data_IF_984557094956
#
_entry.id   IF_984557094956
#
_cell.length_a   1.000
_cell.length_b   1.000
_cell.length_c   1.000
_cell.angle_alpha   90.00
_cell.angle_beta   90.00
_cell.angle_gamma   90.00
#
_symmetry.space_group_name_H-M   'P 1'
#
loop_
_entity.id
_entity.type
_entity.pdbx_description
1 polymer ?
#
# COMPACT_ATOMS: atom_id res chain seq x y z
N UNK A 1 -17.54 50.29 -51.59
CA UNK A 1 -19.11 50.72 -51.57
C UNK A 1 -19.26 49.90 -50.54
N UNK A 2 -20.26 50.76 -49.38
CA UNK A 2 -21.20 50.22 -48.51
C UNK A 2 -20.33 50.91 -47.65
N UNK A 3 -20.45 51.88 -46.47
CA UNK A 3 -21.55 52.39 -45.07
C UNK A 3 -21.75 51.87 -44.60
N UNK A 4 -21.05 52.43 -43.39
CA UNK A 4 -22.05 53.06 -42.11
C UNK A 4 -23.37 52.67 -41.22
N UNK A 5 -22.69 52.52 -40.31
CA UNK A 5 -23.91 52.77 -38.95
C UNK A 5 -23.16 52.60 -37.49
N UNK A 6 -23.05 54.10 -37.17
CA UNK A 6 -22.91 54.12 -35.12
C UNK A 6 -24.40 53.81 -35.18
N UNK A 7 -24.20 53.07 -33.27
CA UNK A 7 -24.67 53.20 -32.60
C UNK A 7 -24.69 53.10 -31.44
N UNK A 8 -24.06 54.35 -30.48
CA UNK A 8 -24.67 54.50 -28.97
C UNK A 8 -25.48 53.71 -28.70
N UNK A 9 -25.15 53.29 -27.70
CA UNK A 9 -26.75 53.11 -26.85
C UNK A 9 -25.97 52.73 -25.11
N UNK A 10 -26.26 53.51 -24.20
CA UNK A 10 -25.98 54.04 -23.12
C UNK A 10 -27.03 53.29 -22.70
N UNK A 11 -27.08 52.51 -21.64
CA UNK A 11 -27.81 51.42 -21.08
C UNK A 11 -27.07 51.46 -19.41
N UNK A 12 -27.79 52.47 -18.59
CA UNK A 12 -28.14 52.58 -16.92
C UNK A 12 -28.69 51.07 -16.72
N UNK A 13 -28.03 50.12 -16.26
CA UNK A 13 -29.13 49.51 -15.66
C UNK A 13 -28.40 49.28 -13.84
N UNK A 14 -28.90 50.01 -13.39
CA UNK A 14 -29.13 49.50 -11.72
C UNK A 14 -29.81 48.66 -11.53
N UNK A 15 -28.98 47.40 -11.21
CA UNK A 15 -29.25 46.02 -10.93
C UNK A 15 -28.85 45.65 -9.29
N UNK A 16 -29.64 46.02 -8.43
CA UNK A 16 -29.38 45.93 -6.80
C UNK A 16 -29.21 44.32 -6.97
N UNK A 17 -28.04 43.34 -7.04
CA UNK A 17 -27.83 42.13 -6.92
C UNK A 17 -28.06 41.80 -5.22
N UNK A 18 -28.79 40.97 -4.80
CA UNK A 18 -29.01 40.21 -3.77
C UNK A 18 -27.34 39.68 -3.15
N UNK A 19 -27.28 40.53 -1.87
CA UNK A 19 -25.69 39.66 -0.69
C UNK A 19 -25.94 37.74 -0.66
N UNK A 20 -25.70 37.68 -2.02
CA UNK A 20 -25.18 35.83 -2.03
C UNK A 20 -24.50 35.92 -0.73
N UNK A 21 -24.97 35.27 -0.04
CA UNK A 21 -23.98 34.77 1.30
C UNK A 21 -22.91 33.59 0.94
N UNK A 22 -21.49 33.87 0.61
CA UNK A 22 -20.39 33.38 -0.25
C UNK A 22 -20.51 31.88 1.31
N UNK A 23 -21.19 31.04 0.96
CA UNK A 23 -20.57 29.87 1.70
C UNK A 23 -19.16 29.64 1.52
N UNK A 24 -17.83 30.15 2.14
CA UNK A 24 -16.39 29.60 1.96
C UNK A 24 -16.85 28.03 1.41
N UNK A 25 -15.91 27.39 0.68
CA UNK A 25 -15.53 26.15 0.55
C UNK A 25 -14.53 25.49 1.78
N UNK A 26 -15.60 24.91 2.45
CA UNK A 26 -14.73 23.95 3.46
C UNK A 26 -13.44 23.40 3.14
N UNK A 27 -12.82 24.07 3.53
CA UNK A 27 -10.90 23.35 2.83
C UNK A 27 -11.25 21.97 3.70
N UNK A 28 -11.23 20.77 2.60
CA UNK A 28 -11.29 19.33 2.80
C UNK A 28 -9.25 19.50 4.03
N UNK A 29 -9.60 19.18 4.73
CA UNK A 29 -8.60 19.01 6.19
C UNK A 29 -8.13 17.67 5.27
N UNK A 30 -6.90 17.47 4.54
CA UNK A 30 -6.32 16.42 4.11
C UNK A 30 -6.23 15.84 5.11
N UNK A 31 -6.53 14.09 5.24
CA UNK A 31 -6.47 13.22 6.28
C UNK A 31 -4.93 13.69 6.23
N UNK A 32 -4.35 13.09 7.83
CA UNK A 32 -3.28 12.91 7.71
C UNK A 32 -2.79 11.06 7.14
N UNK A 33 -1.75 11.67 6.19
CA UNK A 33 -1.26 10.60 5.32
C UNK A 33 -0.92 9.41 6.34
N UNK A 34 -1.17 8.23 6.84
CA UNK A 34 -0.80 6.93 7.87
C UNK A 34 0.51 7.04 7.55
N UNK A 35 1.62 7.03 8.32
CA UNK A 35 2.87 6.47 8.07
C UNK A 35 3.07 5.38 7.93
N UNK A 36 2.84 5.20 6.56
CA UNK A 36 3.31 3.71 6.04
C UNK A 36 4.72 3.21 6.27
N UNK A 37 4.99 3.15 7.64
CA UNK A 37 6.61 2.47 7.79
C UNK A 37 5.89 1.51 8.89
N UNK A 38 5.97 0.02 8.65
CA UNK A 38 6.01 -1.08 9.28
C UNK A 38 6.95 -1.95 9.02
N UNK A 39 7.19 -3.51 9.80
CA UNK A 39 7.27 -4.43 9.71
C UNK A 39 6.33 -5.47 10.15
N UNK A 40 6.50 -6.25 9.56
CA UNK A 40 5.12 -7.80 10.20
C UNK A 40 5.73 -8.80 9.51
N UNK A 41 4.71 -9.77 10.35
CA UNK A 41 4.59 -11.23 9.97
C UNK A 41 3.43 -11.52 9.30
N UNK A 42 3.17 -12.41 8.54
CA UNK A 42 1.63 -13.11 7.56
C UNK A 42 1.39 -14.45 7.95
N UNK A 43 0.35 -14.97 8.16
CA UNK A 43 -0.14 -15.77 7.27
C UNK A 43 -0.35 -16.28 5.97
N UNK A 44 0.37 -17.05 5.39
CA UNK A 44 -0.86 -17.37 4.17
C UNK A 44 -1.22 -18.52 4.23
N UNK A 45 -2.83 -18.20 3.40
CA UNK A 45 -4.07 -19.48 3.75
C UNK A 45 -3.65 -20.64 2.87
N UNK A 46 -2.84 -20.43 1.88
CA UNK A 46 -2.93 -21.17 0.56
C UNK A 46 -1.51 -21.70 0.87
N UNK A 47 -0.22 -21.27 1.63
CA UNK A 47 0.75 -22.03 1.93
C UNK A 47 1.41 -22.42 3.57
N UNK A 48 0.35 -23.20 4.09
CA UNK A 48 0.36 -22.85 5.72
C UNK A 48 1.63 -23.02 6.06
N UNK A 49 2.50 -22.77 6.96
CA UNK A 49 3.42 -23.10 7.74
C UNK A 49 4.71 -22.18 6.91
N UNK A 50 4.30 -21.64 6.16
CA UNK A 50 5.43 -20.81 5.13
C UNK A 50 5.40 -19.36 5.43
N UNK A 51 6.95 -19.40 5.85
CA UNK A 51 7.02 -17.71 6.59
C UNK A 51 6.84 -16.62 5.63
N UNK A 52 6.35 -15.40 5.73
CA UNK A 52 5.85 -14.35 5.09
C UNK A 52 6.31 -13.18 6.17
N UNK A 53 7.01 -12.61 5.32
CA UNK A 53 7.22 -10.76 5.59
C UNK A 53 7.06 -9.96 4.82
N UNK A 54 6.61 -8.37 5.49
CA UNK A 54 6.43 -7.51 4.63
C UNK A 54 7.21 -6.36 5.35
N UNK A 55 8.10 -5.56 4.67
CA UNK A 55 8.50 -4.29 5.44
C UNK A 55 7.95 -3.40 4.25
N UNK A 56 7.74 -2.62 5.13
CA UNK A 56 7.49 -0.76 4.10
C UNK A 56 8.27 0.11 4.70
N UNK A 57 8.80 0.59 3.88
CA UNK A 57 9.83 1.61 3.67
C UNK A 57 9.18 2.86 3.26
N UNK A 58 9.64 4.28 3.10
CA UNK A 58 9.32 5.52 2.24
C UNK A 58 10.30 5.90 1.40
N UNK A 59 10.00 6.11 0.01
CA UNK A 59 11.12 6.38 -0.59
C UNK A 59 11.08 7.82 -1.00
N UNK A 60 11.76 8.82 -0.62
CA UNK A 60 11.51 10.07 -0.34
C UNK A 60 12.25 10.22 -2.52
N UNK A 61 11.49 10.75 -2.91
CA UNK A 61 11.90 11.65 -3.86
C UNK A 61 12.96 12.40 -4.36
N UNK A 62 14.03 12.18 -5.05
CA UNK A 62 15.19 12.93 -5.29
C UNK A 62 15.07 14.59 -5.96
N UNK A 63 14.89 15.19 -4.89
CA UNK A 63 14.95 16.92 -5.38
C UNK A 63 15.91 17.31 -6.08
N UNK A 64 15.46 17.26 -7.16
CA UNK A 64 16.05 18.07 -8.30
C UNK A 64 15.77 19.73 -8.47
N UNK A 65 16.81 20.69 -8.02
CA UNK A 65 16.33 22.28 -8.13
C UNK A 65 15.81 22.67 -9.17
N UNK A 66 14.91 23.00 -8.98
CA UNK A 66 13.83 23.64 -10.31
C UNK A 66 12.62 22.82 -10.74
N UNK A 67 12.64 21.37 -10.06
CA UNK A 67 11.90 20.32 -10.04
C UNK A 67 11.06 20.58 -9.34
N UNK A 68 9.58 20.26 -9.46
CA UNK A 68 8.37 20.00 -8.76
C UNK A 68 8.47 19.12 -7.73
N UNK A 69 8.08 19.16 -6.26
CA UNK A 69 8.02 17.90 -5.76
C UNK A 69 7.49 16.82 -6.28
N UNK A 70 7.97 15.80 -6.26
CA UNK A 70 7.42 14.59 -6.54
C UNK A 70 6.25 14.00 -5.57
N UNK A 71 5.50 12.81 -5.39
CA UNK A 71 4.69 12.56 -4.52
C UNK A 71 5.43 11.86 -3.89
N UNK A 72 5.64 11.35 -2.62
CA UNK A 72 6.16 10.84 -1.41
C UNK A 72 5.75 8.70 -1.91
N UNK A 73 6.94 8.24 -2.44
CA UNK A 73 6.68 7.07 -2.71
C UNK A 73 6.93 5.58 -1.91
N UNK A 74 5.84 4.48 -1.33
CA UNK A 74 6.41 3.88 -0.94
C UNK A 74 6.71 2.20 -1.51
N UNK A 75 7.23 1.59 -0.74
CA UNK A 75 7.88 0.50 -1.07
C UNK A 75 7.71 -0.42 0.00
N UNK A 76 6.81 -1.45 -0.52
CA UNK A 76 6.31 -2.91 0.36
C UNK A 76 7.58 -3.70 0.05
N UNK A 77 8.19 -4.12 0.61
CA UNK A 77 9.61 -5.50 0.45
C UNK A 77 8.99 -6.72 1.10
N UNK A 78 8.64 -7.45 0.23
CA UNK A 78 7.88 -9.09 0.34
C UNK A 78 9.21 -10.54 0.31
N UNK A 79 9.37 -10.90 1.56
CA UNK A 79 10.39 -12.01 1.68
C UNK A 79 9.54 -13.14 2.54
N UNK A 80 10.12 -14.37 1.72
CA UNK A 80 9.45 -15.65 2.63
C UNK A 80 10.01 -16.65 2.32
N UNK A 81 9.36 -18.11 2.46
CA UNK A 81 9.66 -19.01 2.05
C UNK A 81 8.38 -20.22 1.38
N UNK A 82 8.79 -20.79 0.23
CA UNK A 82 7.51 -21.63 -0.51
C UNK A 82 8.47 -23.40 -0.38
N UNK A 83 7.14 -24.37 -1.03
CA UNK A 83 7.88 -25.69 -0.99
C UNK A 83 7.61 -25.60 -2.53
N UNK A 84 8.72 -26.41 -3.19
CA UNK A 84 8.21 -26.71 -4.52
C UNK A 84 9.42 -26.75 -5.71
N UNK A 85 9.28 -26.98 -7.07
CA UNK A 85 10.31 -27.07 -7.84
C UNK A 85 10.63 -25.36 -8.51
N UNK A 86 11.62 -24.94 -8.84
CA UNK A 86 11.78 -23.77 -9.53
C UNK A 86 11.12 -23.78 -10.69
N UNK A 87 9.82 -22.77 -10.90
CA UNK A 87 9.63 -22.34 -11.77
C UNK A 87 8.03 -22.79 -12.02
N UNK A 88 7.43 -23.54 -11.28
CA UNK A 88 6.28 -23.78 -11.42
C UNK A 88 5.21 -23.41 -10.38
N UNK A 89 6.02 -21.92 -9.90
CA UNK A 89 4.99 -21.18 -9.00
C UNK A 89 3.94 -20.68 -8.56
N UNK A 90 2.89 -21.18 -10.12
CA UNK A 90 1.74 -19.94 -10.28
C UNK A 90 0.58 -21.29 -9.59
N UNK A 91 0.82 -22.44 -9.26
CA UNK A 91 -0.45 -23.23 -8.93
C UNK A 91 0.24 -24.35 -7.91
N UNK A 92 1.14 -24.28 -6.98
CA UNK A 92 1.40 -25.56 -6.25
C UNK A 92 1.14 -25.04 -4.97
N UNK A 93 -0.40 -25.02 -4.01
CA UNK A 93 -0.70 -24.68 -2.73
C UNK A 93 -0.29 -26.13 -2.06
N UNK A 94 1.13 -25.58 -1.52
CA UNK A 94 1.99 -27.31 -0.73
C UNK A 94 1.95 -26.06 0.92
N UNK A 95 1.55 -26.58 1.90
CA UNK A 95 2.74 -26.23 3.21
C UNK A 95 3.96 -26.33 2.91
N UNK A 96 4.39 -25.29 4.06
CA UNK A 96 5.52 -25.69 4.27
C UNK A 96 6.18 -26.57 5.52
N UNK A 97 5.97 -28.00 5.59
CA UNK A 97 6.03 -28.98 6.46
C UNK A 97 7.10 -29.83 6.36
N UNK A 98 7.45 -31.00 7.54
CA UNK A 98 8.64 -31.93 6.75
C UNK A 98 8.47 -32.84 5.87
N UNK A 99 7.29 -33.34 5.76
CA UNK A 99 7.10 -33.70 4.56
C UNK A 99 7.35 -33.24 3.45
N UNK A 100 6.59 -31.93 2.87
CA UNK A 100 6.86 -31.37 1.40
C UNK A 100 7.69 -30.75 1.24
N UNK A 101 8.98 -30.46 2.30
CA UNK A 101 9.80 -29.86 2.56
C UNK A 101 10.89 -31.42 2.14
N UNK A 102 11.41 -32.48 2.74
CA UNK A 102 11.75 -33.71 2.10
C UNK A 102 11.56 -33.71 0.71
N UNK A 103 10.27 -33.79 0.12
CA UNK A 103 9.96 -33.90 -1.39
C UNK A 103 10.10 -32.82 -1.88
N UNK A 104 9.91 -31.90 -2.14
CA UNK A 104 10.32 -30.48 -3.10
C UNK A 104 10.92 -29.76 -2.66
N UNK A 105 11.75 -29.95 -1.83
CA UNK A 105 12.73 -28.55 -0.98
C UNK A 105 12.26 -27.64 -0.99
N UNK A 106 12.76 -26.60 0.39
CA UNK A 106 12.34 -25.14 0.61
C UNK A 106 13.03 -24.51 0.00
N UNK A 107 12.28 -23.19 -0.69
CA UNK A 107 13.21 -22.22 -1.39
C UNK A 107 12.86 -20.90 -0.57
N UNK A 108 13.78 -20.13 -0.57
CA UNK A 108 13.18 -18.79 -0.41
C UNK A 108 13.05 -17.46 -1.48
N UNK A 109 12.49 -16.53 -1.15
CA UNK A 109 12.01 -15.52 -2.30
C UNK A 109 11.81 -14.38 -1.66
N UNK A 110 12.05 -13.19 -2.61
CA UNK A 110 11.91 -12.26 -2.26
C UNK A 110 11.24 -10.91 -3.62
N UNK A 111 10.29 -9.88 -3.29
CA UNK A 111 9.97 -9.04 -4.44
C UNK A 111 10.16 -7.60 -3.80
N UNK A 112 9.61 -6.85 -4.60
CA UNK A 112 9.13 -5.73 -3.93
C UNK A 112 7.93 -5.22 -4.89
N UNK A 113 7.19 -4.23 -3.77
CA UNK A 113 5.82 -3.59 -4.41
C UNK A 113 5.38 -2.13 -4.41
N UNK A 114 5.40 -2.00 -5.07
CA UNK A 114 4.81 -0.12 -5.30
C UNK A 114 3.15 -0.19 -4.58
N UNK A 115 3.28 0.96 -3.40
CA UNK A 115 1.86 1.22 -2.85
C UNK A 115 1.40 2.46 -2.82
N UNK A 116 0.02 2.45 -3.76
CA UNK A 116 -0.49 3.55 -3.37
C UNK A 116 -1.59 4.08 -2.08
N UNK A 117 -1.18 5.15 -1.84
CA UNK A 117 -1.54 5.58 -0.38
C UNK A 117 -2.59 5.80 -0.29
N UNK A 118 -3.66 6.06 -1.22
CA UNK A 118 -5.14 6.84 -1.10
C UNK A 118 -6.11 5.66 -1.16
N UNK A 119 -5.73 4.25 -1.74
CA UNK A 119 -6.13 2.72 -1.77
C UNK A 119 -5.60 2.27 -0.70
N UNK A 120 -4.55 2.03 -0.94
CA UNK A 120 -3.32 0.78 -0.22
C UNK A 120 -3.28 -0.30 -0.99
N UNK A 121 -3.39 -0.16 -2.42
CA UNK A 121 -3.06 -0.83 -3.60
C UNK A 121 -1.76 -1.55 -3.34
N UNK A 122 -1.38 -2.59 -4.27
CA UNK A 122 0.06 -3.12 -4.05
C UNK A 122 0.21 -3.55 -5.25
N UNK A 123 0.98 -3.19 -5.86
CA UNK A 123 1.41 -4.04 -7.40
C UNK A 123 2.87 -4.15 -7.51
N UNK A 124 3.25 -5.31 -7.29
CA UNK A 124 5.14 -5.36 -7.74
C UNK A 124 5.41 -5.21 -9.25
N UNK A 125 4.58 -5.09 -10.11
CA UNK A 125 4.82 -4.62 -11.83
C UNK A 125 5.10 -6.12 -12.89
N UNK A 126 5.02 -7.45 -12.14
CA UNK A 126 4.82 -8.82 -12.50
C UNK A 126 3.57 -9.06 -13.04
N UNK A 127 2.52 -8.44 -12.96
CA UNK A 127 0.95 -9.06 -13.08
C UNK A 127 0.45 -10.19 -12.50
N UNK A 128 1.42 -11.14 -11.29
CA UNK A 128 1.05 -11.64 -10.48
C UNK A 128 0.76 -11.36 -8.85
N UNK A 129 1.46 -10.82 -8.64
CA UNK A 129 1.72 -9.67 -7.34
C UNK A 129 0.79 -8.59 -7.05
N UNK A 130 -0.65 -8.42 -7.28
CA UNK A 130 -1.31 -7.32 -7.04
C UNK A 130 -2.36 -7.58 -6.23
N UNK A 131 -2.60 -6.62 -4.82
CA UNK A 131 -3.53 -6.86 -4.31
C UNK A 131 -3.68 -5.39 -3.54
N UNK A 132 -4.42 -5.70 -2.65
CA UNK A 132 -4.55 -4.49 -1.58
C UNK A 132 -4.52 -4.39 0.22
N UNK A 133 -3.52 -3.85 0.90
CA UNK A 133 -4.14 -3.88 2.45
C UNK A 133 -5.65 -4.09 2.94
N UNK A 134 -5.91 -4.62 3.22
CA UNK A 134 -7.13 -5.00 4.34
C UNK A 134 -6.76 -4.92 6.08
N UNK A 135 -7.61 -3.54 6.59
CA UNK A 135 -8.09 -3.78 8.02
C UNK A 135 -9.21 -3.82 8.20
N UNK A 136 -9.35 -4.58 9.90
CA UNK A 136 -10.85 -4.54 10.24
C UNK A 136 -11.22 -3.32 10.73
N UNK A 137 -10.33 -2.08 10.58
CA UNK A 137 -10.48 -0.70 11.65
C UNK A 137 -11.36 0.03 10.20
N UNK A 138 -10.80 -0.58 9.10
CA UNK A 138 -11.71 -0.23 7.95
C UNK A 138 -13.15 -0.40 7.50
N UNK A 139 -13.76 -1.24 8.20
CA UNK A 139 -14.39 -2.41 7.64
C UNK A 139 -14.41 -3.67 7.03
N UNK A 140 -12.86 -4.15 7.22
CA UNK A 140 -12.50 -5.16 6.44
C UNK A 140 -12.78 -6.52 7.28
N UNK A 141 -12.52 -7.50 6.86
CA UNK A 141 -13.08 -9.12 7.46
C UNK A 141 -11.64 -9.77 8.22
N UNK A 142 -10.48 -8.74 7.85
CA UNK A 142 -8.87 -9.31 8.43
C UNK A 142 -8.14 -8.24 8.52
N UNK A 143 -7.06 -8.30 9.35
CA UNK A 143 -6.22 -7.20 9.13
C UNK A 143 -5.01 -8.24 8.49
N UNK A 144 -4.54 -7.77 7.29
CA UNK A 144 -3.46 -8.54 6.51
C UNK A 144 -3.35 -7.73 4.94
N UNK A 145 -3.08 -8.43 4.03
CA UNK A 145 -3.07 -8.23 2.19
C UNK A 145 -4.11 -9.31 1.75
N UNK A 146 -4.51 -8.48 1.09
CA UNK A 146 -5.83 -9.68 -0.03
C UNK A 146 -5.12 -9.40 -1.22
N UNK A 147 -4.48 -10.42 -1.93
CA UNK A 147 -4.40 -10.46 -3.28
C UNK A 147 -5.29 -10.70 -3.86
N UNK A 148 -5.23 -10.38 -5.48
CA UNK A 148 -6.33 -10.08 -6.37
C UNK A 148 -6.41 -11.63 -7.15
N UNK A 149 -5.70 -12.91 -6.71
CA UNK A 149 -5.83 -14.11 -7.25
C UNK A 149 -6.86 -14.81 -5.64
N UNK A 150 -7.32 -14.25 -5.15
CA UNK A 150 -7.88 -14.35 -3.57
C UNK A 150 -7.33 -14.95 -2.05
N UNK A 151 -6.16 -15.13 -2.69
CA UNK A 151 -5.04 -15.50 -1.56
C UNK A 151 -5.29 -14.45 -0.60
N UNK A 152 -5.20 -14.92 0.92
CA UNK A 152 -5.28 -13.91 1.64
C UNK A 152 -4.09 -14.26 2.75
N UNK A 153 -2.95 -13.09 2.65
CA UNK A 153 -2.01 -12.76 4.07
C UNK A 153 -2.46 -12.36 5.09
N UNK A 154 -2.49 -12.97 6.43
CA UNK A 154 -3.16 -12.35 7.75
C UNK A 154 -2.15 -11.86 8.75
N UNK A 155 -2.15 -10.85 8.81
CA UNK A 155 -1.07 -10.30 9.89
C UNK A 155 -0.82 -11.37 11.05
N UNK A 156 -0.26 -11.47 11.27
CA UNK A 156 0.33 -12.32 12.81
C UNK A 156 0.09 -11.42 13.60
N UNK A 157 -0.53 -10.87 15.19
CA UNK A 157 -0.27 -10.58 16.10
C UNK A 157 0.64 -10.61 16.60
N UNK A 158 1.30 -8.88 17.32
CA UNK A 158 3.00 -8.70 17.64
C UNK A 158 2.95 -9.97 18.92
N UNK A 159 2.46 -10.06 19.35
CA UNK A 159 2.68 -11.20 20.45
C UNK A 159 3.19 -12.86 20.25
N UNK A 160 2.21 -13.16 18.72
CA UNK A 160 2.90 -14.07 18.48
C UNK A 160 3.98 -13.96 17.46
N UNK A 161 4.71 -13.19 17.14
CA UNK A 161 6.15 -12.56 16.76
C UNK A 161 6.85 -13.12 17.57
N UNK A 162 6.46 -12.05 18.92
CA UNK A 162 7.71 -12.44 20.22
C UNK A 162 7.75 -14.05 20.18
N UNK A 163 6.87 -15.00 20.68
CA UNK A 163 7.09 -15.68 20.72
C UNK A 163 7.98 -16.67 19.35
N UNK A 164 7.46 -16.39 18.16
CA UNK A 164 8.61 -17.08 17.53
C UNK A 164 9.58 -17.18 17.33
N UNK A 165 10.07 -15.46 17.47
CA UNK A 165 11.26 -14.78 17.25
C UNK A 165 12.03 -14.57 18.47
N UNK A 166 11.48 -15.12 19.75
CA UNK A 166 12.40 -15.66 21.81
C UNK A 166 12.24 -13.85 21.69
N UNK A 167 12.39 -13.86 23.09
CA UNK A 167 12.68 -12.45 23.45
C UNK A 167 13.72 -11.64 22.87
N UNK A 168 13.81 -10.81 22.67
CA UNK A 168 14.39 -9.46 22.27
C UNK A 168 15.81 -9.44 23.14
N UNK A 169 17.48 -9.54 22.58
CA UNK A 169 18.24 -9.40 23.22
C UNK A 169 18.72 -8.65 24.42
N UNK A 170 18.86 -8.89 25.34
CA UNK A 170 18.71 -7.14 26.50
C UNK A 170 19.83 -7.04 26.21
N UNK A 171 19.92 -5.47 25.92
CA UNK A 171 20.58 -5.04 26.04
C UNK A 171 21.42 -5.15 27.30
N UNK A 172 23.10 -5.53 27.12
CA UNK A 172 23.99 -5.54 27.87
C UNK A 172 24.37 -4.20 28.42
N UNK A 173 24.19 -3.97 29.56
CA UNK A 173 24.48 -2.82 30.56
C UNK A 173 26.00 -2.88 30.11
N UNK A 174 26.92 -1.82 29.35
CA UNK A 174 27.71 -1.52 29.38
C UNK A 174 28.54 -1.25 30.89
N UNK A 175 29.21 -1.91 31.74
CA UNK A 175 30.07 -1.27 32.98
C UNK A 175 30.78 -0.25 32.81
#
# INVERSE_FOLDING_TARGET
RGALARGLGLGLGLGLGLGGLGVAPASAEAKPSPVLQFEGEYDDQLHLGCARKVSVTVVEPEKRKGEKKKPTQYVARFSGNDVGPVGIGDKVILPCNEETIQKYALRTWEFDAKIVPEDLSLDAGDGVHVGAYNSVSDGGMFDGIRWKDGNRWVKKPEILQELENGPPPVPNKAN
#
